data_IF_744229239689
#
_entry.id   IF_744229239689
#
_cell.length_a   1.000
_cell.length_b   1.000
_cell.length_c   1.000
_cell.angle_alpha   90.00
_cell.angle_beta   90.00
_cell.angle_gamma   90.00
#
_symmetry.space_group_name_H-M   'P 1'
#
loop_
_entity.id
_entity.type
_entity.pdbx_description
1 polymer ?
#
# COMPACT_ATOMS: atom_id res chain seq x y z
N UNK A 1 -30.17 -2.02 -14.75
CA UNK A 1 -29.82 -1.00 -14.58
C UNK A 1 -29.46 -0.66 -12.97
N UNK A 2 -28.34 -1.04 -12.59
CA UNK A 2 -27.86 -1.07 -11.41
C UNK A 2 -26.20 -0.22 -11.35
N UNK A 3 -25.92 0.47 -12.02
CA UNK A 3 -24.55 1.64 -12.00
C UNK A 3 -25.06 2.03 -11.24
N UNK A 4 -24.05 2.04 -10.05
CA UNK A 4 -23.79 2.75 -8.76
C UNK A 4 -22.63 2.38 -7.70
N UNK A 5 -20.81 2.96 -7.80
CA UNK A 5 -20.36 2.64 -7.03
C UNK A 5 -19.31 1.48 -6.76
N UNK A 6 -18.77 1.18 -7.51
CA UNK A 6 -17.50 0.69 -7.44
C UNK A 6 -16.59 1.72 -7.94
N UNK A 7 -16.10 2.55 -8.18
CA UNK A 7 -14.98 3.37 -8.48
C UNK A 7 -13.72 2.80 -7.66
N UNK A 8 -13.46 2.02 -8.46
CA UNK A 8 -12.35 1.52 -8.12
C UNK A 8 -10.92 2.45 -7.74
N UNK A 9 -10.86 2.64 -6.78
CA UNK A 9 -9.73 3.82 -5.59
C UNK A 9 -8.23 1.98 -5.72
N UNK A 10 -8.11 1.76 -6.94
CA UNK A 10 -7.40 0.50 -6.75
C UNK A 10 -5.98 0.31 -7.59
N UNK A 11 -5.32 1.23 -7.64
CA UNK A 11 -4.09 1.32 -7.79
C UNK A 11 -3.29 1.89 -6.91
N UNK A 12 -3.64 2.43 -5.33
CA UNK A 12 -2.49 2.66 -4.45
C UNK A 12 -2.77 2.87 -2.96
N UNK A 13 -3.02 1.26 -2.81
CA UNK A 13 -3.53 1.07 -1.16
C UNK A 13 -2.67 1.04 -0.68
N UNK A 14 -1.11 1.73 -0.95
CA UNK A 14 0.20 1.71 0.38
C UNK A 14 0.44 3.44 -0.17
N UNK A 15 1.21 3.65 0.39
CA UNK A 15 1.98 5.23 0.42
C UNK A 15 3.25 4.91 1.53
N UNK A 16 4.09 6.52 1.46
CA UNK A 16 5.23 6.61 2.07
C UNK A 16 4.68 7.30 2.71
N UNK A 17 4.91 7.79 4.02
CA UNK A 17 5.16 9.34 4.99
C UNK A 17 6.00 9.30 5.89
N UNK A 18 7.10 10.72 6.15
CA UNK A 18 8.00 10.96 6.28
C UNK A 18 7.90 10.81 8.23
N UNK A 19 8.45 10.29 8.47
CA UNK A 19 8.31 10.45 9.97
C UNK A 19 9.58 10.67 10.78
N UNK A 20 9.94 10.52 12.02
CA UNK A 20 10.98 11.52 13.16
C UNK A 20 12.29 10.33 12.41
N UNK A 21 12.21 8.77 11.95
CA UNK A 21 12.70 8.39 12.05
C UNK A 21 13.50 8.16 10.48
N UNK A 22 12.50 8.74 9.61
CA UNK A 22 13.00 8.13 8.05
C UNK A 22 11.29 8.46 7.23
N UNK A 23 11.24 7.50 6.81
CA UNK A 23 10.03 7.24 6.01
C UNK A 23 9.08 5.86 6.57
N UNK A 24 7.98 5.99 6.73
CA UNK A 24 7.25 4.93 7.33
C UNK A 24 5.95 4.38 6.09
N UNK A 25 6.54 2.93 5.44
CA UNK A 25 5.16 2.66 4.47
C UNK A 25 4.02 2.74 5.21
N UNK A 26 2.67 3.06 4.93
CA UNK A 26 1.44 2.81 5.59
C UNK A 26 0.89 2.11 4.47
N UNK A 27 -0.21 1.42 5.01
CA UNK A 27 -1.89 1.11 3.92
C UNK A 27 -2.64 2.40 3.93
N UNK A 28 -3.07 3.33 3.37
CA UNK A 28 -4.02 4.20 3.23
C UNK A 28 -5.23 3.72 3.20
N UNK A 29 -5.77 2.44 3.70
CA UNK A 29 -7.06 2.24 4.14
C UNK A 29 -7.43 1.63 5.13
N UNK A 30 -6.30 1.46 5.84
CA UNK A 30 -6.33 1.12 7.67
C UNK A 30 -5.26 2.30 8.19
N UNK A 31 -4.90 3.22 7.46
CA UNK A 31 -3.74 4.00 8.33
C UNK A 31 -2.70 3.33 8.69
N UNK A 32 -2.71 1.98 8.59
CA UNK A 32 -1.47 1.09 9.81
C UNK A 32 -0.45 0.86 8.95
N UNK A 33 0.84 1.14 9.76
CA UNK A 33 2.19 0.82 9.08
C UNK A 33 1.69 -0.24 8.18
N UNK A 34 2.59 -0.79 7.23
CA UNK A 34 2.51 -2.01 6.43
C UNK A 34 3.77 -2.60 7.01
N UNK A 35 3.21 -3.88 7.55
CA UNK A 35 4.08 -4.83 7.86
C UNK A 35 4.56 -5.90 7.19
N UNK A 36 5.61 -6.08 7.01
CA UNK A 36 6.34 -7.64 6.30
C UNK A 36 6.76 -8.28 7.17
N UNK A 37 6.64 -9.50 6.97
CA UNK A 37 7.11 -10.63 8.01
C UNK A 37 6.49 -10.21 9.13
N UNK A 38 5.61 -9.68 10.09
CA UNK A 38 5.11 -9.33 11.23
C UNK A 38 5.97 -7.61 12.00
N UNK A 39 7.26 -7.37 11.08
CA UNK A 39 7.90 -5.69 11.45
C UNK A 39 7.38 -5.01 10.74
N UNK A 40 6.59 -4.31 11.49
CA UNK A 40 6.63 -2.70 11.19
C UNK A 40 7.42 -1.98 10.02
N UNK A 41 7.19 -1.69 9.09
CA UNK A 41 8.15 -1.06 7.64
C UNK A 41 8.15 0.94 7.91
N UNK A 42 8.76 1.15 9.41
CA UNK A 42 8.76 2.21 9.64
C UNK A 42 10.36 2.81 10.23
N UNK A 43 10.84 4.33 9.49
CA UNK A 43 11.88 4.31 9.67
C UNK A 43 13.06 4.05 8.57
N UNK A 44 12.47 3.64 7.84
CA UNK A 44 12.91 3.32 6.58
C UNK A 44 14.03 4.75 5.87
N UNK A 45 14.79 4.33 4.68
CA UNK A 45 15.23 5.16 3.68
C UNK A 45 14.18 5.53 2.99
N UNK A 46 14.21 6.79 2.33
CA UNK A 46 13.27 7.13 0.80
C UNK A 46 13.74 6.16 -0.37
N UNK A 47 14.71 5.57 -0.47
CA UNK A 47 14.90 4.58 -1.38
C UNK A 47 14.40 3.14 -1.52
N UNK A 48 14.60 3.07 0.10
CA UNK A 48 13.77 1.58 0.14
C UNK A 48 12.26 1.99 0.68
N UNK A 49 11.59 2.86 0.95
CA UNK A 49 10.60 3.15 1.01
C UNK A 49 9.68 3.05 0.04
N UNK A 50 10.42 3.84 -0.75
CA UNK A 50 9.57 3.91 -2.68
C UNK A 50 9.65 2.86 -2.93
N UNK A 51 10.64 1.48 -3.27
CA UNK A 51 10.49 0.68 -3.51
C UNK A 51 9.50 -0.58 -3.13
N UNK A 52 9.53 -0.29 -1.60
CA UNK A 52 8.09 -0.97 -0.99
C UNK A 52 6.94 -0.59 -1.75
N UNK A 53 6.61 0.41 -1.30
CA UNK A 53 5.36 1.33 -1.78
C UNK A 53 5.18 1.01 -3.11
N UNK A 54 5.85 0.97 -4.43
CA UNK A 54 5.77 -0.04 -5.98
C UNK A 54 5.55 -1.54 -5.32
N UNK A 55 6.47 -2.10 -5.11
CA UNK A 55 5.65 -3.28 -4.67
C UNK A 55 4.60 -3.79 -3.84
N UNK A 56 4.19 -3.30 -2.83
CA UNK A 56 3.10 -3.82 -2.24
C UNK A 56 1.41 -3.22 -2.86
N UNK A 57 2.32 -1.77 -3.86
CA UNK A 57 1.26 -1.30 -4.63
C UNK A 57 0.81 -2.70 -5.92
N UNK A 58 2.07 -3.11 -6.42
CA UNK A 58 1.87 -4.09 -7.49
C UNK A 58 0.94 -5.53 -6.93
N UNK A 59 1.29 -5.87 -5.69
CA UNK A 59 0.61 -7.00 -4.98
C UNK A 59 -0.51 -6.96 -5.01
N UNK A 60 -1.25 -5.87 -4.44
CA UNK A 60 -1.98 -5.22 -3.95
C UNK A 60 -3.28 -5.52 -5.43
N UNK A 61 -2.91 -4.99 -6.21
CA UNK A 61 -3.36 -4.79 -7.53
C UNK A 61 -3.50 -6.57 -7.97
N UNK A 62 -2.73 -6.90 -8.02
CA UNK A 62 -2.56 -9.04 -8.70
C UNK A 62 -3.44 -9.18 -7.63
N UNK A 63 -4.05 -8.97 -6.32
CA UNK A 63 -4.64 -9.66 -5.69
C UNK A 63 -5.86 -9.29 -5.90
N UNK A 64 -6.38 -8.16 -6.24
CA UNK A 64 -7.82 -7.78 -7.01
C UNK A 64 -8.19 -8.29 -8.11
N UNK A 65 -7.16 -8.59 -8.96
CA UNK A 65 -7.43 -9.00 -10.13
C UNK A 65 -7.75 -10.56 -10.35
N UNK A 66 -6.84 -11.24 -8.99
CA UNK A 66 -7.57 -13.05 -9.13
C UNK A 66 -8.78 -13.29 -8.40
N UNK A 67 -9.88 -12.42 -8.46
CA UNK A 67 -10.79 -12.55 -7.78
C UNK A 67 -11.96 -12.33 -9.36
N UNK A 68 -11.90 -12.15 -10.04
CA UNK A 68 -12.75 -11.72 -11.55
C UNK A 68 -12.50 -12.48 -12.40
N UNK A 69 -12.14 -13.92 -12.54
CA UNK A 69 -12.30 -14.94 -13.53
C UNK A 69 -13.37 -16.08 -13.24
#
# INVERSE_FOLDING_TARGET
MNEAANSNNQAQSFDMRKDDAGWTVYDIATYEPARVNGVPQTGLSIEVADDLVDLLNTLAREKNESTGH
#
